data_IF_531382415801
#
_entry.id   IF_531382415801
#
_cell.length_a   1.000
_cell.length_b   1.000
_cell.length_c   1.000
_cell.angle_alpha   90.00
_cell.angle_beta   90.00
_cell.angle_gamma   90.00
#
_symmetry.space_group_name_H-M   'P 1'
#
loop_
_entity.id
_entity.type
_entity.pdbx_description
1 polymer ?
#
# COMPACT_ATOMS: atom_id res chain seq x y z
N UNK A 1 -27.31 2.70 -55.19
CA UNK A 1 -26.39 1.67 -55.24
C UNK A 1 -26.82 1.11 -53.95
N UNK A 2 -27.32 -0.21 -54.02
CA UNK A 2 -27.79 -1.62 -54.22
C UNK A 2 -25.97 -2.20 -53.62
N UNK A 3 -26.16 -2.62 -52.82
CA UNK A 3 -24.36 -3.43 -51.76
C UNK A 3 -25.38 -3.87 -50.80
N UNK A 4 -25.82 -5.52 -51.14
CA UNK A 4 -26.30 -6.31 -49.81
C UNK A 4 -24.84 -7.69 -49.92
N UNK A 5 -24.36 -7.82 -48.54
CA UNK A 5 -23.88 -9.85 -48.68
C UNK A 5 -23.96 -10.02 -47.42
N UNK A 6 -24.91 -10.41 -47.09
CA UNK A 6 -24.96 -11.37 -45.68
C UNK A 6 -23.96 -12.84 -46.09
N UNK A 7 -23.19 -13.22 -45.67
CA UNK A 7 -22.95 -14.91 -45.61
C UNK A 7 -22.98 -15.28 -43.97
N UNK A 8 -24.02 -16.09 -43.60
CA UNK A 8 -23.93 -17.57 -42.79
C UNK A 8 -23.27 -18.45 -43.36
N UNK A 9 -22.58 -19.12 -42.32
CA UNK A 9 -21.99 -20.82 -42.80
C UNK A 9 -21.59 -21.18 -41.44
N UNK A 10 -23.06 -21.74 -41.21
CA UNK A 10 -23.29 -22.74 -40.49
C UNK A 10 -22.33 -24.24 -41.00
N UNK A 11 -21.75 -24.33 -39.76
CA UNK A 11 -20.51 -25.80 -40.39
C UNK A 11 -21.27 -26.59 -39.13
N UNK A 12 -22.12 -27.71 -39.40
CA UNK A 12 -22.19 -29.06 -39.00
C UNK A 12 -21.32 -29.78 -39.21
N UNK A 13 -20.29 -30.33 -37.77
CA UNK A 13 -19.56 -31.61 -37.59
C UNK A 13 -19.72 -32.59 -36.79
N UNK A 14 -20.12 -33.90 -36.94
CA UNK A 14 -19.86 -35.10 -36.68
C UNK A 14 -19.37 -35.47 -34.89
N UNK A 15 -19.61 -35.65 -34.47
CA UNK A 15 -19.65 -36.54 -33.76
C UNK A 15 -18.29 -38.01 -33.76
N UNK A 16 -17.65 -38.06 -32.61
CA UNK A 16 -17.04 -39.66 -32.61
C UNK A 16 -16.77 -39.86 -31.55
N UNK A 17 -17.68 -40.38 -30.49
CA UNK A 17 -17.30 -40.63 -29.12
C UNK A 17 -16.48 -41.79 -28.94
N UNK A 18 -14.93 -42.18 -28.31
CA UNK A 18 -14.59 -43.13 -28.08
C UNK A 18 -14.49 -42.86 -26.33
N UNK A 19 -15.00 -43.72 -26.08
CA UNK A 19 -15.14 -44.09 -24.73
C UNK A 19 -13.99 -45.23 -24.74
N UNK A 20 -12.68 -44.59 -23.99
CA UNK A 20 -11.69 -45.12 -23.84
C UNK A 20 -12.24 -45.35 -21.86
N UNK A 21 -12.22 -46.66 -20.90
CA UNK A 21 -12.43 -46.45 -19.76
C UNK A 21 -10.88 -47.29 -19.81
N UNK A 22 -10.22 -45.95 -19.11
CA UNK A 22 -8.71 -45.78 -18.10
C UNK A 22 -9.98 -46.14 -16.93
N UNK A 23 -9.13 -47.50 -15.96
CA UNK A 23 -8.93 -47.59 -14.76
C UNK A 23 -8.14 -46.74 -14.03
N UNK A 24 -8.92 -46.18 -13.12
CA UNK A 24 -8.19 -45.13 -12.05
C UNK A 24 -7.80 -46.06 -10.54
N UNK A 25 -6.46 -46.56 -10.73
CA UNK A 25 -6.49 -46.71 -9.82
C UNK A 25 -6.05 -46.04 -8.25
N UNK A 26 -7.04 -45.39 -7.29
CA UNK A 26 -7.45 -44.41 -6.54
C UNK A 26 -6.30 -45.07 -5.41
N UNK A 27 -4.97 -43.99 -5.93
CA UNK A 27 -3.80 -44.20 -4.75
C UNK A 27 -4.24 -43.25 -3.60
N UNK A 28 -4.95 -43.72 -2.78
CA UNK A 28 -5.13 -42.65 -1.51
C UNK A 28 -3.23 -42.32 -0.73
N UNK A 29 -3.44 -40.91 -1.00
CA UNK A 29 -2.52 -40.17 -0.54
C UNK A 29 -2.27 -40.11 1.09
N UNK A 30 -1.52 -40.26 1.70
CA UNK A 30 -1.65 -39.80 3.02
C UNK A 30 -1.93 -38.50 3.43
N UNK A 31 -3.10 -38.29 4.19
CA UNK A 31 -3.70 -37.57 4.63
C UNK A 31 -2.95 -36.74 4.91
N UNK A 32 -1.91 -35.07 4.31
CA UNK A 32 -0.89 -34.29 5.20
C UNK A 32 -1.98 -33.51 6.09
N UNK A 33 -1.40 -33.91 7.64
CA UNK A 33 -1.64 -33.14 8.85
C UNK A 33 -1.65 -31.51 8.34
N UNK A 34 -2.48 -30.97 9.04
CA UNK A 34 -2.22 -29.25 8.02
C UNK A 34 -1.38 -28.89 8.63
N UNK A 35 -0.11 -28.69 7.96
CA UNK A 35 0.84 -27.97 8.22
C UNK A 35 0.63 -26.67 8.58
N UNK A 36 1.26 -26.18 10.18
CA UNK A 36 0.82 -25.11 10.92
C UNK A 36 0.65 -23.95 9.73
N UNK A 37 -0.25 -23.52 9.44
CA UNK A 37 -0.29 -21.98 9.20
C UNK A 37 1.35 -21.13 9.72
N UNK A 38 2.03 -20.52 8.47
CA UNK A 38 2.84 -19.72 9.19
C UNK A 38 2.56 -18.76 10.42
N UNK A 39 3.48 -18.54 11.56
CA UNK A 39 3.40 -17.39 11.89
C UNK A 39 3.99 -16.53 11.59
N UNK A 40 2.77 -15.22 11.79
CA UNK A 40 3.93 -13.87 10.75
C UNK A 40 4.91 -13.62 11.35
N UNK A 41 5.67 -13.37 10.43
CA UNK A 41 7.10 -12.81 11.06
C UNK A 41 6.94 -11.88 11.65
N UNK A 42 7.51 -11.34 13.50
CA UNK A 42 7.30 -10.33 14.11
C UNK A 42 7.52 -8.73 13.54
N UNK A 43 6.69 -8.66 14.01
CA UNK A 43 6.62 -6.94 13.24
C UNK A 43 5.99 -6.75 12.11
N UNK A 44 5.61 -7.32 11.07
CA UNK A 44 4.75 -7.22 9.67
C UNK A 44 3.09 -7.47 9.92
N UNK A 45 2.26 -6.76 9.02
CA UNK A 45 1.09 -6.79 9.22
C UNK A 45 0.33 -7.76 8.54
N UNK A 46 -0.73 -8.37 8.93
CA UNK A 46 -1.32 -8.91 8.47
C UNK A 46 -2.54 -8.54 7.66
N UNK A 47 -3.30 -8.94 6.42
CA UNK A 47 -4.27 -8.96 5.87
C UNK A 47 -5.60 -8.40 6.53
N UNK A 48 -5.69 -9.32 7.68
CA UNK A 48 -6.54 -9.14 8.79
C UNK A 48 -6.32 -7.63 9.59
N UNK A 49 -5.39 -8.14 10.08
CA UNK A 49 -4.83 -6.94 10.87
C UNK A 49 -5.32 -5.08 9.84
N UNK A 50 -4.72 -5.11 8.54
CA UNK A 50 -4.47 -4.08 7.49
C UNK A 50 -6.26 -3.91 7.77
N UNK A 51 -7.22 -4.54 6.84
CA UNK A 51 -8.57 -4.64 6.76
C UNK A 51 -9.44 -4.31 8.29
N UNK A 52 -8.95 -4.36 9.16
CA UNK A 52 -9.66 -4.25 10.62
C UNK A 52 -9.14 -2.99 10.65
N UNK A 53 -7.73 -2.54 10.95
CA UNK A 53 -7.23 -1.14 10.99
C UNK A 53 -8.10 0.35 9.83
N UNK A 54 -8.05 -0.28 8.48
CA UNK A 54 -9.02 0.63 7.79
C UNK A 54 -10.56 0.50 8.03
N UNK A 55 -10.91 -0.04 8.74
CA UNK A 55 -12.51 -0.72 9.19
C UNK A 55 -13.42 -0.96 8.17
N UNK A 56 -12.59 -1.56 7.60
CA UNK A 56 -13.53 -1.88 5.74
C UNK A 56 -13.35 -0.58 4.84
N UNK A 57 -12.92 0.10 4.95
CA UNK A 57 -13.14 1.29 3.87
C UNK A 57 -11.93 0.79 2.78
N UNK A 58 -11.01 -0.56 2.42
CA UNK A 58 -10.04 -1.27 1.46
C UNK A 58 -11.21 -0.92 0.34
N UNK A 59 -10.40 -0.40 -0.52
CA UNK A 59 -11.03 -0.58 -2.06
C UNK A 59 -11.45 -1.99 -2.63
N UNK A 60 -12.24 -1.76 -2.93
CA UNK A 60 -12.87 -3.63 -3.59
C UNK A 60 -12.43 -4.03 -4.43
N UNK A 61 -11.63 -3.24 -5.40
CA UNK A 61 -10.74 -3.81 -6.52
C UNK A 61 -9.67 -2.65 -6.80
N UNK A 62 -8.37 -3.35 -7.60
CA UNK A 62 -7.32 -2.21 -7.92
C UNK A 62 -7.80 -2.19 -8.96
N UNK A 63 -7.79 -0.96 -9.86
CA UNK A 63 -8.01 -0.35 -10.59
C UNK A 63 -7.76 1.34 -10.45
N UNK A 64 -7.34 1.82 -11.60
CA UNK A 64 -6.82 3.08 -11.65
C UNK A 64 -5.58 3.49 -10.29
N UNK A 65 -5.69 4.53 -9.54
CA UNK A 65 -5.11 4.98 -8.49
C UNK A 65 -5.29 3.93 -7.34
N UNK A 66 -6.61 3.34 -7.06
CA UNK A 66 -7.02 2.48 -6.32
C UNK A 66 -6.92 1.29 -6.17
N UNK A 67 -5.88 1.05 -4.67
CA UNK A 67 -5.28 -0.68 -4.33
C UNK A 67 -6.09 -1.22 -3.68
N UNK A 68 -5.96 -2.33 -3.33
CA UNK A 68 -6.86 -2.87 -2.68
C UNK A 68 -5.90 -3.63 -1.47
N UNK A 69 -6.20 -3.48 -0.15
CA UNK A 69 -5.74 -4.00 1.11
C UNK A 69 -4.82 -5.27 1.10
N UNK A 70 -5.02 -6.14 -0.12
CA UNK A 70 -4.40 -7.32 -0.07
C UNK A 70 -3.59 -7.34 -0.97
N UNK A 71 -3.50 -6.45 -1.97
CA UNK A 71 -2.14 -6.36 -3.03
C UNK A 71 -1.85 -4.68 -2.38
N UNK A 72 -1.84 -4.06 -1.41
CA UNK A 72 -1.35 -3.05 -1.07
C UNK A 72 -0.29 -3.63 -0.05
N UNK A 73 -0.42 -4.79 1.11
CA UNK A 73 -0.36 -5.20 2.19
C UNK A 73 1.37 -5.72 1.99
N UNK A 74 2.05 -6.22 1.04
CA UNK A 74 3.30 -6.53 0.52
C UNK A 74 4.07 -5.11 0.63
N UNK A 75 3.58 -4.40 -0.29
CA UNK A 75 4.32 -3.10 -0.20
C UNK A 75 4.50 -2.48 1.26
N UNK A 76 3.32 -2.61 1.47
CA UNK A 76 3.55 -1.28 3.06
C UNK A 76 4.44 -2.89 3.93
N UNK A 77 4.10 -4.06 4.10
CA UNK A 77 5.41 -4.65 4.63
C UNK A 77 7.04 -4.65 4.37
N UNK A 78 6.85 -4.48 3.23
CA UNK A 78 8.35 -4.07 2.80
C UNK A 78 8.36 -2.69 2.78
N UNK A 79 7.95 -1.51 3.23
CA UNK A 79 8.73 -0.46 3.63
C UNK A 79 8.78 -0.25 4.98
N UNK A 80 7.83 -1.06 5.95
CA UNK A 80 7.80 -1.32 7.05
C UNK A 80 9.02 -1.67 7.63
N UNK A 81 9.89 -3.16 7.24
CA UNK A 81 10.57 -3.74 6.78
C UNK A 81 11.97 -2.77 6.81
N UNK A 82 11.85 -1.83 5.45
CA UNK A 82 13.20 -1.35 4.77
C UNK A 82 13.35 0.00 5.77
N UNK A 83 12.28 0.57 6.40
CA UNK A 83 12.90 1.35 7.09
C UNK A 83 12.64 1.41 8.52
N UNK A 84 12.60 -0.08 8.61
CA UNK A 84 12.68 -0.57 10.06
C UNK A 84 11.97 0.59 11.60
N UNK A 85 10.20 0.29 10.99
CA UNK A 85 9.53 0.52 11.90
C UNK A 85 8.88 -0.48 12.79
N UNK A 86 10.04 0.12 14.32
CA UNK A 86 10.03 -0.89 15.41
C UNK A 86 9.13 -1.09 16.10
N UNK A 87 7.97 -0.17 16.35
CA UNK A 87 7.36 0.10 17.14
C UNK A 87 6.30 0.11 16.69
N UNK A 88 5.01 -0.76 17.65
CA UNK A 88 3.48 -0.52 16.86
C UNK A 88 3.29 0.74 16.73
N UNK A 89 3.64 2.01 17.53
CA UNK A 89 3.42 3.28 17.09
C UNK A 89 3.87 4.02 15.86
N UNK A 90 5.07 3.69 15.28
CA UNK A 90 5.75 3.80 14.33
C UNK A 90 4.63 3.56 13.17
N UNK A 91 4.38 1.95 13.13
CA UNK A 91 3.50 1.21 11.83
C UNK A 91 2.50 1.58 12.09
N UNK A 92 1.52 2.41 13.11
CA UNK A 92 0.39 2.59 13.40
C UNK A 92 0.03 4.41 12.65
N UNK A 93 1.34 5.02 13.02
CA UNK A 93 1.19 6.41 12.35
C UNK A 93 1.67 6.42 10.89
N UNK A 94 2.35 5.34 10.48
CA UNK A 94 2.60 5.08 8.83
C UNK A 94 1.54 5.17 8.65
N UNK A 95 0.64 3.68 8.78
CA UNK A 95 -0.70 3.42 7.97
C UNK A 95 -2.00 4.11 8.07
N UNK A 96 -1.74 5.02 9.48
CA UNK A 96 -2.90 5.87 9.96
C UNK A 96 -2.45 6.94 8.93
N UNK A 97 -1.65 7.96 8.93
CA UNK A 97 -1.34 8.73 7.38
C UNK A 97 -2.30 8.40 6.28
N UNK A 98 -1.67 6.89 6.30
CA UNK A 98 -1.77 6.48 4.50
C UNK A 98 -3.33 6.18 4.57
N UNK A 99 -4.38 6.04 5.07
CA UNK A 99 -5.68 5.76 5.37
C UNK A 99 -5.91 7.31 5.71
N UNK A 100 -5.75 8.28 6.15
CA UNK A 100 -6.37 9.44 6.23
C UNK A 100 -5.64 10.17 4.92
N UNK A 101 -4.54 10.16 4.56
CA UNK A 101 -4.08 11.41 3.36
C UNK A 101 -4.27 10.53 1.64
N UNK A 102 -4.35 9.29 1.93
CA UNK A 102 -4.80 8.19 0.39
C UNK A 102 -6.08 7.94 0.24
N UNK A 103 -7.08 8.60 1.47
CA UNK A 103 -8.55 7.64 1.79
C UNK A 103 -8.74 6.54 1.54
N UNK A 104 -7.87 5.89 2.59
CA UNK A 104 -7.45 4.68 2.55
C UNK A 104 -6.98 3.34 1.36
N UNK A 105 -6.17 4.07 0.51
CA UNK A 105 -5.66 3.26 -0.51
C UNK A 105 -6.87 3.45 -1.70
N UNK A 106 -7.68 4.78 -2.04
CA UNK A 106 -8.23 5.20 -2.87
C UNK A 106 -7.38 5.70 -3.81
N UNK A 107 -6.42 6.45 -3.43
CA UNK A 107 -5.99 7.83 -3.76
C UNK A 107 -4.20 7.13 -4.19
N UNK A 108 -3.21 7.83 -4.58
CA UNK A 108 -2.25 7.62 -4.77
C UNK A 108 -1.64 9.30 -5.28
N UNK A 109 -2.71 10.21 -5.34
CA UNK A 109 -2.29 11.88 -6.14
C UNK A 109 -3.14 12.83 -5.43
N UNK A 110 -2.83 13.22 -5.22
CA UNK A 110 -4.10 14.50 -4.67
C UNK A 110 -4.87 15.25 -5.91
N UNK A 111 -6.37 14.83 -5.83
CA UNK A 111 -7.45 15.18 -6.97
C UNK A 111 -6.88 16.55 -7.14
N UNK A 112 -6.42 17.64 -6.65
CA UNK A 112 -6.64 18.99 -6.82
C UNK A 112 -4.86 19.39 -7.22
N UNK A 113 -4.00 18.97 -6.44
CA UNK A 113 -2.35 19.09 -6.76
C UNK A 113 -2.16 17.76 -7.15
N UNK A 114 -1.51 17.28 -8.73
CA UNK A 114 -0.66 16.48 -9.03
C UNK A 114 0.49 16.50 -8.79
N UNK A 115 0.93 17.40 -8.47
CA UNK A 115 2.27 17.27 -7.79
C UNK A 115 2.41 16.51 -6.30
N UNK A 116 1.89 16.20 -5.72
CA UNK A 116 1.56 15.78 -4.76
C UNK A 116 0.76 14.70 -4.54
N UNK A 117 1.54 13.41 -4.04
CA UNK A 117 1.06 12.12 -4.43
C UNK A 117 1.85 11.25 -3.40
N UNK A 118 1.78 9.81 -4.14
CA UNK A 118 2.35 8.87 -3.42
C UNK A 118 1.21 8.33 -2.15
N UNK A 119 0.90 7.33 -1.46
CA UNK A 119 0.16 6.88 -1.03
C UNK A 119 0.12 7.50 0.29
N UNK A 120 0.58 8.56 0.74
CA UNK A 120 0.85 9.31 1.78
C UNK A 120 0.73 10.93 1.31
N UNK A 121 0.40 11.31 0.28
CA UNK A 121 -0.19 12.50 -0.51
C UNK A 121 0.80 13.64 -0.03
N UNK A 122 1.94 13.03 -0.61
CA UNK A 122 3.31 14.30 0.56
C UNK A 122 3.40 15.00 -0.79
N UNK A 123 3.82 16.28 -0.46
CA UNK A 123 3.85 17.42 -1.43
C UNK A 123 5.41 17.07 -1.92
N UNK A 124 5.58 17.43 -3.16
CA UNK A 124 6.70 17.15 -4.20
C UNK A 124 7.83 17.91 -3.36
N UNK A 125 8.12 18.63 -2.83
CA UNK A 125 9.39 19.24 -1.91
C UNK A 125 9.79 18.26 -0.91
N UNK A 126 8.53 17.20 -0.21
CA UNK A 126 8.91 16.43 0.95
C UNK A 126 9.35 15.37 -0.33
N UNK A 127 8.76 14.50 -0.93
CA UNK A 127 8.59 13.49 -1.93
C UNK A 127 10.64 13.64 -2.43
N UNK A 128 11.15 15.01 -2.92
CA UNK A 128 12.69 15.41 -3.24
C UNK A 128 13.53 15.39 -2.22
N UNK A 129 13.01 15.53 -0.80
CA UNK A 129 13.84 15.29 0.72
C UNK A 129 14.05 13.93 0.99
N UNK A 130 12.97 13.37 0.09
CA UNK A 130 12.58 11.49 0.17
C UNK A 130 13.42 10.64 -1.04
N UNK A 131 13.91 11.77 -1.97
CA UNK A 131 14.86 10.90 -3.21
C UNK A 131 16.07 11.53 -2.90
N UNK A 132 16.80 12.49 -2.12
CA UNK A 132 17.73 13.02 -1.61
C UNK A 132 18.17 12.17 -0.48
N UNK A 133 17.86 11.56 0.25
CA UNK A 133 18.15 11.05 1.32
C UNK A 133 18.06 9.19 0.69
N UNK A 134 17.98 8.97 -0.28
CA UNK A 134 17.64 7.18 -0.65
C UNK A 134 18.72 7.20 -2.07
N UNK A 135 19.73 6.87 -1.79
CA UNK A 135 20.45 6.67 -2.97
C UNK A 135 20.22 6.00 -3.62
N UNK A 136 19.53 4.37 -3.71
CA UNK A 136 19.23 3.44 -4.65
C UNK A 136 17.82 4.34 -5.60
N UNK A 137 17.17 5.30 -4.42
CA UNK A 137 15.91 5.96 -5.16
C UNK A 137 15.96 6.96 -6.41
N UNK A 138 17.58 7.97 -6.21
CA UNK A 138 18.25 8.66 -6.90
C UNK A 138 18.92 8.33 -8.45
N UNK A 139 18.50 6.95 -8.38
CA UNK A 139 19.26 6.39 -9.60
C UNK A 139 17.92 5.61 -10.82
N UNK A 140 16.77 6.02 -10.16
CA UNK A 140 15.42 5.84 -11.28
C UNK A 140 15.11 7.18 -11.85
N UNK A 141 16.13 8.31 -11.52
CA UNK A 141 16.09 9.45 -12.10
C UNK A 141 17.27 9.61 -13.24
N UNK A 142 17.27 9.65 -14.56
CA UNK A 142 18.04 10.44 -15.30
C UNK A 142 18.21 11.59 -15.22
N UNK A 143 19.43 12.32 -14.98
CA UNK A 143 19.54 13.83 -14.74
C UNK A 143 19.91 14.34 -12.92
N UNK A 144 19.89 13.32 -12.10
CA UNK A 144 19.70 13.58 -11.02
C UNK A 144 21.20 14.03 -10.33
N UNK A 145 21.43 15.14 -9.81
CA UNK A 145 20.45 16.20 -9.10
C UNK A 145 19.25 17.36 -9.49
N UNK A 146 19.09 17.14 -10.79
CA UNK A 146 18.71 18.54 -11.68
C UNK A 146 17.65 17.65 -12.24
N UNK A 147 16.45 17.33 -11.59
CA UNK A 147 15.63 16.56 -11.60
C UNK A 147 14.32 17.50 -11.36
N UNK A 148 13.24 17.56 -12.35
CA UNK A 148 12.14 18.45 -11.93
C UNK A 148 11.17 17.60 -11.28
N UNK A 149 10.95 18.63 -9.86
CA UNK A 149 10.33 18.19 -8.70
C UNK A 149 8.91 17.46 -9.23
N UNK A 150 8.31 17.76 -10.34
CA UNK A 150 6.82 17.30 -10.98
C UNK A 150 6.26 16.12 -11.65
N UNK A 151 7.92 15.19 -12.08
CA UNK A 151 8.35 14.25 -12.48
C UNK A 151 8.70 12.93 -11.12
N UNK A 152 8.15 13.56 -10.31
CA UNK A 152 8.70 12.09 -8.77
C UNK A 152 7.71 11.36 -8.58
N UNK A 153 6.83 12.04 -8.51
CA UNK A 153 5.05 11.24 -7.79
C UNK A 153 4.93 10.26 -9.18
N UNK A 154 4.87 10.57 -10.03
CA UNK A 154 5.03 9.52 -11.64
C UNK A 154 6.21 8.60 -11.48
N UNK A 155 7.20 9.07 -10.97
CA UNK A 155 8.34 7.80 -10.91
C UNK A 155 8.16 6.72 -9.77
N UNK A 156 7.50 7.65 -8.75
CA UNK A 156 7.86 6.57 -7.42
C UNK A 156 6.53 5.60 -7.81
N UNK A 157 5.36 6.23 -8.55
CA UNK A 157 4.12 5.22 -8.50
C UNK A 157 4.72 4.37 -9.68
N UNK A 158 4.96 4.76 -10.60
CA UNK A 158 5.00 3.71 -11.91
C UNK A 158 6.18 2.52 -11.26
N UNK A 159 7.35 2.79 -10.40
CA UNK A 159 8.15 1.93 -9.70
C UNK A 159 7.65 1.08 -8.77
N UNK A 160 6.57 1.85 -8.18
CA UNK A 160 5.61 0.57 -6.96
C UNK A 160 6.41 1.05 -5.79
N UNK A 161 7.03 2.44 -5.87
CA UNK A 161 7.57 2.77 -4.62
C UNK A 161 7.10 4.29 -3.67
N UNK A 162 5.50 3.97 -3.82
CA UNK A 162 5.02 5.05 -3.60
C UNK A 162 4.48 4.37 -2.01
N UNK A 163 4.64 3.65 -0.99
CA UNK A 163 4.39 3.10 -0.21
C UNK A 163 5.70 3.63 0.66
N UNK A 164 7.00 4.02 0.03
CA UNK A 164 7.85 4.15 0.69
C UNK A 164 8.20 5.42 1.59
N UNK A 165 7.82 6.59 0.81
CA UNK A 165 8.04 7.81 1.33
C UNK A 165 7.49 7.67 2.69
N UNK A 166 6.19 7.70 2.73
CA UNK A 166 5.63 8.13 4.05
C UNK A 166 6.30 6.87 5.39
N UNK A 167 6.28 6.34 4.83
CA UNK A 167 7.23 5.02 5.93
C UNK A 167 8.79 5.84 6.18
N UNK A 168 9.04 6.18 5.33
CA UNK A 168 10.86 6.74 5.42
C UNK A 168 10.67 7.97 6.33
N UNK A 169 9.43 9.12 5.87
CA UNK A 169 8.69 10.42 6.56
C UNK A 169 8.85 9.80 8.25
N UNK A 170 8.09 9.00 8.52
CA UNK A 170 7.47 8.20 9.95
C UNK A 170 9.04 8.61 10.59
N UNK A 171 10.35 8.10 10.50
CA UNK A 171 11.43 7.41 11.15
C UNK A 171 12.09 7.97 10.86
N UNK A 172 12.40 9.14 9.74
CA UNK A 172 13.90 9.79 9.38
C UNK A 172 13.33 10.76 8.51
N UNK A 173 12.09 11.63 8.27
CA UNK A 173 11.84 12.66 8.04
C UNK A 173 12.85 13.74 9.17
N UNK A 174 13.10 15.11 8.15
CA UNK A 174 13.46 16.38 9.25
C UNK A 174 12.60 16.23 10.27
N UNK A 175 13.46 15.96 12.08
CA UNK A 175 12.82 16.67 12.72
C UNK A 175 12.34 15.21 13.14
N UNK A 176 11.95 14.14 12.55
CA UNK A 176 10.77 13.07 12.82
C UNK A 176 11.42 11.72 13.50
N UNK A 177 12.60 11.63 13.84
CA UNK A 177 13.14 10.56 14.35
C UNK A 177 12.81 10.23 15.76
N UNK A 178 13.13 11.31 16.34
CA UNK A 178 12.87 11.99 17.97
C UNK A 178 11.57 11.70 18.23
N UNK A 179 10.56 12.37 17.60
CA UNK A 179 9.27 12.68 17.94
C UNK A 179 7.86 11.17 18.26
N UNK A 180 8.88 10.29 16.47
CA UNK A 180 8.80 9.29 16.48
C UNK A 180 8.92 8.18 17.47
N UNK A 181 10.27 8.20 18.00
CA UNK A 181 10.49 7.02 19.24
C UNK A 181 9.14 7.45 20.56
N UNK A 182 9.00 8.68 20.29
CA UNK A 182 7.94 8.67 21.44
C UNK A 182 6.25 7.98 21.24
N UNK A 183 5.75 7.54 20.25
CA UNK A 183 4.73 7.21 19.69
C UNK A 183 4.37 5.81 20.18
N UNK A 184 2.70 5.86 20.97
CA UNK A 184 2.49 4.97 21.89
C UNK A 184 0.95 4.94 21.59
N UNK A 185 0.19 4.12 22.60
CA UNK A 185 -1.30 3.96 22.42
C UNK A 185 -1.92 5.17 23.02
N UNK A 186 -1.23 6.73 23.22
CA UNK A 186 -2.25 7.81 23.63
C UNK A 186 -2.35 8.39 22.07
N UNK A 187 -3.22 9.27 22.31
CA UNK A 187 -3.78 10.43 21.11
C UNK A 187 -2.48 11.59 21.85
N UNK A 188 -2.30 12.04 22.60
CA UNK A 188 -1.06 12.69 22.53
C UNK A 188 0.29 12.55 22.21
N UNK A 189 0.30 11.55 21.75
CA UNK A 189 1.95 11.02 21.63
C UNK A 189 1.55 10.72 19.84
N UNK A 190 0.75 10.88 19.12
CA UNK A 190 0.47 10.92 17.69
C UNK A 190 0.05 12.31 17.64
N UNK A 191 -1.05 13.27 18.55
CA UNK A 191 -0.89 14.87 18.13
C UNK A 191 0.63 15.17 18.13
N UNK A 192 1.61 14.97 19.03
CA UNK A 192 2.96 15.42 19.40
C UNK A 192 3.91 15.05 17.71
N UNK A 193 3.55 13.87 17.15
CA UNK A 193 4.52 13.40 16.32
C UNK A 193 3.45 14.33 14.72
N UNK A 194 2.36 14.60 14.84
CA UNK A 194 1.76 14.68 13.82
C UNK A 194 2.06 16.54 13.96
N UNK A 195 2.40 17.55 14.90
CA UNK A 195 3.07 18.25 14.63
C UNK A 195 4.02 18.48 14.63
N UNK A 196 5.20 17.78 15.44
CA UNK A 196 6.42 18.06 14.93
C UNK A 196 7.10 17.18 13.59
N UNK A 197 6.57 16.60 12.62
CA UNK A 197 6.40 15.81 11.94
C UNK A 197 5.74 15.87 10.54
N UNK A 198 4.75 15.85 10.48
CA UNK A 198 3.63 16.02 9.59
C UNK A 198 3.30 17.74 8.94
N UNK A 199 3.25 18.37 9.93
CA UNK A 199 2.60 19.36 10.18
C UNK A 199 1.17 19.89 9.73
N UNK A 200 0.39 18.27 10.28
CA UNK A 200 -1.07 18.37 10.24
C UNK A 200 -1.51 19.51 10.15
N UNK A 201 -2.64 19.82 9.52
CA UNK A 201 -3.39 21.15 10.21
C UNK A 201 -4.30 21.08 11.17
N UNK A 202 -4.52 22.23 12.03
CA UNK A 202 -5.09 21.79 13.26
C UNK A 202 -6.63 21.37 13.22
N UNK A 203 -7.29 21.48 11.79
CA UNK A 203 -8.73 20.90 11.80
C UNK A 203 -8.74 19.60 11.49
N UNK A 204 -7.61 19.39 10.93
CA UNK A 204 -7.39 17.48 10.03
C UNK A 204 -7.13 16.74 11.65
N UNK A 205 -6.31 16.89 12.81
CA UNK A 205 -5.29 16.59 13.78
C UNK A 205 -6.57 15.38 14.39
N UNK A 206 -7.69 15.98 14.93
CA UNK A 206 -9.01 15.16 15.63
C UNK A 206 -9.09 13.95 14.56
N UNK A 207 -9.62 13.85 13.28
CA UNK A 207 -9.66 12.76 12.33
C UNK A 207 -8.63 12.09 12.34
N UNK A 208 -7.37 12.47 11.94
CA UNK A 208 -6.00 11.90 12.07
C UNK A 208 -5.95 10.79 12.86
N UNK A 209 -5.96 11.44 14.74
CA UNK A 209 -6.11 10.83 15.76
C UNK A 209 -7.10 9.82 16.21
N UNK A 210 -8.26 9.51 15.46
CA UNK A 210 -9.35 8.66 15.63
C UNK A 210 -8.83 7.45 14.71
N UNK A 211 -8.38 7.92 13.31
CA UNK A 211 -7.62 6.64 12.21
C UNK A 211 -6.22 6.17 13.30
N UNK A 212 -5.52 6.63 13.99
CA UNK A 212 -4.26 5.86 14.10
C UNK A 212 -5.00 5.06 15.34
N UNK A 213 -5.73 5.84 16.27
CA UNK A 213 -5.97 4.74 17.47
C UNK A 213 -6.73 3.92 17.21
N UNK A 214 -7.22 3.53 15.78
CA UNK A 214 -8.28 2.47 15.12
C UNK A 214 -7.41 1.65 14.79
N UNK A 215 -6.36 2.20 14.44
CA UNK A 215 -5.07 1.26 13.65
C UNK A 215 -4.34 0.96 14.26
N UNK A 216 -3.92 1.37 15.66
CA UNK A 216 -2.82 1.10 16.77
C UNK A 216 -3.75 -0.05 17.16
N UNK A 217 -5.05 -0.37 17.73
CA UNK A 217 -6.32 -0.90 18.07
C UNK A 217 -5.61 -2.05 17.25
N UNK A 218 -5.78 -2.37 15.82
CA UNK A 218 -5.82 -2.92 15.36
C UNK A 218 -4.86 -4.23 15.08
N UNK A 219 -3.87 -3.56 15.02
CA UNK A 219 -1.93 -4.22 14.72
C UNK A 219 -1.34 -5.22 15.62
N UNK A 220 -1.17 -6.21 15.74
CA UNK A 220 -0.58 -6.74 16.62
C UNK A 220 1.23 -6.05 16.95
N UNK A 221 1.58 -6.58 18.05
CA UNK A 221 2.99 -6.26 18.39
C UNK A 221 3.50 -7.82 17.47
#
# INVERSE_FOLDING_TARGET
MRGRSSFSVLMVLVAFIVTLFLSETVSSAPTKKPTPKPKPARGLITLKQLTKAFAGNCPPKTVGDAITCKDALPYINAAIKKYKLKTKGQQAAYIANMAYEGGYLKYNHNLVNPTQGTRSIMPAVSLRIFVDANKPVQKLFPGYPNINNDSIVGVLIKRKLDFEPGAWWTVAGPGCAKVAAGLRASEDSFVAWEKGCINGGLETIPDRARIYKAVYAAIAK
#
